data_IF_511155958821
#
_entry.id   IF_511155958821
#
_cell.length_a   1.000
_cell.length_b   1.000
_cell.length_c   1.000
_cell.angle_alpha   90.00
_cell.angle_beta   90.00
_cell.angle_gamma   90.00
#
_symmetry.space_group_name_H-M   'P 1'
#
loop_
_entity.id
_entity.type
_entity.pdbx_description
1 polymer ?
#
# COMPACT_ATOMS: atom_id res chain seq x y z
N UNK A 1 -3.77 -19.10 17.58
CA UNK A 1 -4.69 -17.62 17.35
C UNK A 1 -4.05 -16.75 16.70
N UNK A 2 -4.57 -15.84 16.09
CA UNK A 2 -4.29 -15.15 15.33
C UNK A 2 -4.62 -13.55 15.44
N UNK A 3 -5.32 -12.94 17.06
CA UNK A 3 -5.75 -12.10 17.30
C UNK A 3 -4.93 -10.98 17.74
N UNK A 4 -5.18 -9.91 17.11
CA UNK A 4 -4.40 -9.14 17.84
C UNK A 4 -5.40 -7.48 18.47
N UNK A 5 -5.39 -7.00 19.57
CA UNK A 5 -6.36 -6.20 19.47
C UNK A 5 -6.05 -5.15 20.35
N UNK A 6 -6.19 -3.97 19.83
CA UNK A 6 -5.50 -1.90 20.35
C UNK A 6 -6.76 -1.32 20.39
N UNK A 7 -6.64 -0.99 21.35
CA UNK A 7 -7.75 0.14 22.10
C UNK A 7 -6.91 1.67 22.50
N UNK A 8 -7.69 2.41 22.05
CA UNK A 8 -6.73 3.67 22.33
C UNK A 8 -8.71 4.37 23.33
N UNK A 9 -8.46 4.97 24.26
CA UNK A 9 -9.26 5.60 25.85
C UNK A 9 -8.70 6.36 26.28
N UNK A 10 -9.34 7.49 27.07
CA UNK A 10 -9.09 7.68 28.62
C UNK A 10 -8.85 6.37 29.62
N UNK A 11 -8.12 6.84 30.92
CA UNK A 11 -7.76 5.76 31.49
C UNK A 11 -9.46 4.91 31.90
N UNK A 12 -10.51 5.74 32.20
CA UNK A 12 -11.59 5.00 32.39
C UNK A 12 -12.20 3.87 31.81
N UNK A 13 -12.11 3.96 29.76
CA UNK A 13 -12.10 3.76 29.04
C UNK A 13 -11.43 2.25 29.09
N UNK A 14 -10.22 1.81 29.72
CA UNK A 14 -9.56 0.43 29.82
C UNK A 14 -10.25 -0.14 30.73
N UNK A 15 -11.19 0.42 31.81
CA UNK A 15 -12.11 -0.45 33.20
C UNK A 15 -12.56 -1.40 32.66
N UNK A 16 -12.45 -2.90 33.07
CA UNK A 16 -12.90 -4.14 32.46
C UNK A 16 -12.58 -4.42 30.54
N UNK A 17 -11.94 -3.49 30.15
CA UNK A 17 -11.35 -4.12 29.13
C UNK A 17 -10.93 -5.93 28.92
N UNK A 18 -9.76 -5.74 29.64
CA UNK A 18 -9.36 -7.50 29.41
C UNK A 18 -10.36 -8.52 29.98
N UNK A 19 -11.27 -8.09 30.88
CA UNK A 19 -12.16 -8.98 30.94
C UNK A 19 -13.18 -9.60 29.40
N UNK A 20 -13.74 -7.91 29.81
CA UNK A 20 -14.35 -8.50 27.63
C UNK A 20 -13.48 -9.12 26.59
N UNK A 21 -12.34 -8.40 26.58
CA UNK A 21 -11.40 -9.74 25.71
C UNK A 21 -11.21 -11.13 25.84
N UNK A 22 -10.94 -11.25 27.17
CA UNK A 22 -10.78 -12.72 27.16
C UNK A 22 -12.24 -13.19 27.16
N UNK A 23 -13.59 -12.85 27.66
CA UNK A 23 -14.61 -13.09 27.25
C UNK A 23 -14.86 -13.10 25.44
N UNK A 24 -14.35 -12.59 24.80
CA UNK A 24 -14.64 -12.58 23.35
C UNK A 24 -13.69 -13.94 22.83
N UNK A 25 -12.52 -13.89 23.39
CA UNK A 25 -11.36 -14.79 23.31
C UNK A 25 -12.01 -16.48 23.44
N UNK A 26 -12.87 -16.22 24.32
CA UNK A 26 -13.35 -17.70 24.40
C UNK A 26 -14.56 -18.29 23.35
N UNK A 27 -15.49 -17.32 23.05
CA UNK A 27 -16.12 -17.28 22.27
C UNK A 27 -15.77 -17.94 20.73
N UNK A 28 -14.74 -17.35 20.16
CA UNK A 28 -13.95 -17.70 18.66
C UNK A 28 -13.59 -19.51 18.77
N UNK A 29 -13.75 -19.37 17.82
CA UNK A 29 -13.62 -21.07 17.32
C UNK A 29 -12.16 -21.11 17.53
N UNK A 30 -12.27 -22.37 17.92
CA UNK A 30 -10.97 -22.97 18.45
C UNK A 30 -10.94 -24.36 17.38
N UNK A 31 -11.36 -24.81 16.61
CA UNK A 31 -11.43 -25.92 15.97
C UNK A 31 -10.23 -26.52 15.07
N UNK A 32 -10.03 -27.51 15.35
CA UNK A 32 -8.95 -27.18 14.13
C UNK A 32 -9.81 -27.21 12.44
N UNK A 33 -9.00 -26.20 11.89
CA UNK A 33 -9.26 -26.35 10.34
C UNK A 33 -8.63 -26.77 9.60
N UNK A 34 -8.79 -26.58 7.65
CA UNK A 34 -8.22 -27.45 6.91
C UNK A 34 -7.68 -25.97 6.60
N UNK A 35 -6.50 -25.47 6.77
CA UNK A 35 -6.09 -24.48 5.64
C UNK A 35 -5.52 -25.16 4.06
N UNK A 36 -5.99 -24.03 3.05
CA UNK A 36 -5.54 -24.35 2.34
C UNK A 36 -3.94 -23.92 1.39
N UNK A 37 -3.62 -24.78 0.74
CA UNK A 37 -2.36 -24.15 -0.23
C UNK A 37 -2.74 -23.79 -1.15
N UNK A 38 -2.33 -22.13 -1.62
CA UNK A 38 -2.16 -21.78 -2.49
C UNK A 38 -1.25 -21.20 -2.61
N UNK A 39 -0.16 -21.76 -4.00
CA UNK A 39 1.11 -21.37 -4.58
C UNK A 39 0.86 -20.08 -5.71
N UNK A 40 0.82 -19.20 -4.50
CA UNK A 40 0.86 -17.58 -5.88
C UNK A 40 2.64 -17.73 -6.54
N UNK A 41 2.27 -17.53 -7.78
CA UNK A 41 3.41 -17.75 -9.01
C UNK A 41 3.46 -16.24 -9.49
N UNK A 42 4.71 -15.41 -8.92
CA UNK A 42 4.72 -13.95 -9.61
C UNK A 42 5.08 -13.76 -11.24
N UNK A 43 4.69 -13.27 -11.89
CA UNK A 43 4.80 -13.22 -13.20
C UNK A 43 4.61 -11.32 -13.82
N UNK A 44 5.93 -11.08 -14.26
CA UNK A 44 6.29 -9.74 -14.70
C UNK A 44 4.88 -9.42 -16.08
N UNK A 45 3.76 -8.81 -15.82
CA UNK A 45 3.01 -8.73 -16.82
C UNK A 45 3.21 -7.45 -17.04
N UNK A 46 2.95 -6.19 -18.85
CA UNK A 46 2.35 -5.06 -18.81
C UNK A 46 0.79 -5.00 -18.84
N UNK A 47 -0.30 -4.98 -18.41
CA UNK A 47 -1.52 -4.89 -18.51
C UNK A 47 -2.19 -3.53 -18.80
N UNK A 48 -3.36 -3.24 -19.05
CA UNK A 48 -3.78 -2.38 -20.04
C UNK A 48 -5.33 -2.53 -19.46
N UNK A 49 -6.14 -1.73 -18.78
CA UNK A 49 -7.50 -1.89 -18.86
C UNK A 49 -7.95 -0.84 -19.53
N UNK A 50 -8.85 -1.22 -20.94
CA UNK A 50 -9.55 -0.17 -21.58
C UNK A 50 -10.45 -0.16 -21.26
N UNK A 51 -11.05 1.76 -21.23
CA UNK A 51 -12.49 2.22 -20.66
C UNK A 51 -12.81 2.76 -21.42
N UNK A 52 -14.09 3.88 -21.73
CA UNK A 52 -14.62 4.70 -22.39
C UNK A 52 -13.78 6.07 -21.83
N UNK A 53 -12.91 6.36 -20.86
CA UNK A 53 -12.61 7.63 -20.27
C UNK A 53 -11.52 8.37 -21.45
N UNK A 54 -11.67 9.45 -21.20
CA UNK A 54 -10.59 10.44 -22.39
C UNK A 54 -9.52 10.47 -21.63
N UNK A 55 -8.96 9.87 -20.25
CA UNK A 55 -7.86 9.91 -19.35
C UNK A 55 -7.63 8.58 -19.24
N UNK A 56 -6.25 8.74 -18.67
CA UNK A 56 -5.11 6.89 -18.76
C UNK A 56 -5.16 7.46 -16.72
N UNK A 57 -4.53 5.83 -16.29
CA UNK A 57 -4.52 5.90 -14.61
C UNK A 57 -3.23 5.14 -14.95
N UNK A 58 -1.81 5.43 -15.83
CA UNK A 58 -0.20 4.57 -15.71
C UNK A 58 0.03 4.49 -14.31
N UNK A 59 0.63 3.12 -14.17
CA UNK A 59 1.04 2.75 -13.24
C UNK A 59 2.36 1.82 -13.08
N UNK A 60 3.63 1.99 -12.54
CA UNK A 60 4.77 1.19 -12.83
C UNK A 60 5.17 0.93 -11.28
N UNK A 61 5.57 -0.24 -11.39
CA UNK A 61 5.32 -0.52 -9.54
C UNK A 61 6.49 -1.67 -9.78
N UNK A 62 7.54 -1.76 -8.86
CA UNK A 62 8.11 -2.79 -8.60
C UNK A 62 8.95 -2.59 -6.89
N UNK A 63 10.20 -3.48 -7.13
CA UNK A 63 10.72 -3.99 -5.43
C UNK A 63 11.58 -3.53 -5.21
N UNK A 64 12.28 -2.42 -4.85
CA UNK A 64 13.91 -2.33 -4.44
C UNK A 64 14.37 -3.16 -3.50
N UNK A 65 13.89 -3.78 -2.80
CA UNK A 65 14.88 -5.04 -2.50
C UNK A 65 14.93 -5.76 -2.79
N UNK A 66 14.53 -6.12 -4.04
CA UNK A 66 15.04 -7.40 -5.20
C UNK A 66 16.55 -6.53 -5.49
N UNK A 67 16.49 -4.81 -5.28
CA UNK A 67 17.42 -4.34 -6.12
C UNK A 67 18.81 -4.36 -5.19
N UNK A 68 18.54 -4.94 -3.86
CA UNK A 68 19.40 -4.66 -2.22
C UNK A 68 19.53 -3.31 -1.57
N UNK A 69 18.11 -3.04 -2.09
CA UNK A 69 18.21 -1.51 -0.92
C UNK A 69 17.51 -1.76 -0.15
N UNK A 70 18.20 -1.18 1.30
CA UNK A 70 17.21 -1.40 2.56
C UNK A 70 16.31 0.02 2.65
N UNK A 71 15.23 -0.55 3.37
CA UNK A 71 14.60 0.57 3.70
C UNK A 71 15.05 1.51 4.66
N UNK A 72 15.41 3.00 4.06
CA UNK A 72 15.45 3.88 5.17
C UNK A 72 14.75 5.06 5.21
N UNK A 73 14.80 6.12 5.47
CA UNK A 73 14.55 7.08 6.09
C UNK A 73 14.49 8.23 4.78
N UNK A 74 15.53 7.46 4.01
CA UNK A 74 16.02 8.59 2.98
C UNK A 74 14.69 8.52 1.54
N UNK A 75 14.26 7.18 1.38
CA UNK A 75 12.85 6.54 0.77
C UNK A 75 11.86 7.66 0.88
N UNK A 76 11.82 8.51 2.56
CA UNK A 76 10.63 9.72 2.84
C UNK A 76 10.98 10.99 2.08
N UNK A 77 12.17 11.01 1.77
CA UNK A 77 13.22 12.12 1.32
C UNK A 77 12.98 12.08 -0.27
N UNK A 78 13.31 11.29 -0.62
CA UNK A 78 12.65 10.70 -2.46
C UNK A 78 11.66 10.87 -2.88
N UNK A 79 10.76 10.29 -1.79
CA UNK A 79 9.48 10.70 -2.23
C UNK A 79 8.67 11.67 -2.57
N UNK A 80 9.15 12.61 -1.31
CA UNK A 80 8.92 13.91 -1.69
C UNK A 80 9.32 14.89 -2.59
N UNK A 81 10.90 14.68 -3.21
CA UNK A 81 11.78 15.42 -4.01
C UNK A 81 10.70 14.90 -5.89
N UNK A 82 10.52 13.56 -5.66
CA UNK A 82 9.79 13.25 -6.48
C UNK A 82 8.38 13.55 -7.01
N UNK A 83 7.43 13.55 -5.63
CA UNK A 83 6.38 13.99 -6.11
C UNK A 83 5.90 15.30 -6.31
N UNK A 84 7.04 16.35 -5.52
CA UNK A 84 6.82 17.98 -6.14
C UNK A 84 7.90 18.70 -6.60
N UNK A 85 9.13 17.80 -6.96
CA UNK A 85 10.21 18.38 -8.06
C UNK A 85 9.42 17.42 -9.38
N UNK A 86 10.19 16.05 -9.66
CA UNK A 86 10.32 15.70 -10.82
C UNK A 86 9.07 15.00 -11.06
N UNK A 87 8.45 14.65 -10.77
CA UNK A 87 6.95 14.03 -11.19
C UNK A 87 5.74 14.94 -11.46
N UNK A 88 6.03 16.34 -10.47
CA UNK A 88 5.31 17.27 -10.75
C UNK A 88 5.30 18.08 -11.81
N UNK A 89 6.35 18.17 -11.94
CA UNK A 89 7.01 19.34 -13.76
C UNK A 89 6.87 18.76 -14.33
N UNK A 90 6.80 17.54 -14.79
CA UNK A 90 7.22 16.52 -16.17
C UNK A 90 5.66 16.07 -15.98
N UNK A 91 4.99 15.17 -15.59
CA UNK A 91 3.76 14.70 -15.66
C UNK A 91 2.40 15.90 -15.96
N UNK A 92 2.31 16.55 -14.33
CA UNK A 92 1.34 17.37 -14.56
C UNK A 92 1.29 18.78 -15.46
N UNK A 93 3.00 19.62 -15.42
CA UNK A 93 2.78 20.69 -15.65
C UNK A 93 2.87 21.06 -17.09
N UNK A 94 4.14 20.07 -17.16
CA UNK A 94 4.45 19.81 -18.97
C UNK A 94 3.07 18.93 -19.70
N UNK A 95 3.48 17.57 -18.88
CA UNK A 95 2.59 16.35 -19.10
C UNK A 95 0.84 16.48 -19.58
N UNK A 96 0.63 17.78 -18.55
CA UNK A 96 -1.28 17.83 -18.20
C UNK A 96 -1.76 17.31 -17.43
N UNK A 97 -1.05 15.90 -17.14
CA UNK A 97 -1.91 14.64 -15.78
C UNK A 97 -2.58 16.02 -14.77
N UNK A 98 -3.55 15.32 -14.41
CA UNK A 98 -4.42 16.40 -13.04
C UNK A 98 -3.07 16.01 -11.85
N UNK A 99 -2.28 14.50 -12.21
CA UNK A 99 -1.37 14.44 -10.62
C UNK A 99 -0.55 12.90 -10.81
N UNK A 100 0.28 13.13 -10.16
CA UNK A 100 1.20 12.28 -10.10
C UNK A 100 1.81 11.87 -9.03
N UNK A 101 2.17 10.71 -8.16
CA UNK A 101 2.53 10.09 -6.91
C UNK A 101 3.28 9.13 -7.26
N UNK A 102 4.14 8.94 -6.60
CA UNK A 102 4.91 8.10 -6.01
C UNK A 102 5.13 7.08 -3.89
N UNK A 103 5.36 6.53 -4.28
CA UNK A 103 5.62 5.55 -2.93
C UNK A 103 7.09 4.59 -2.77
N UNK A 104 7.03 4.55 -1.65
CA UNK A 104 7.84 3.79 -0.47
C UNK A 104 7.32 3.01 0.18
N UNK A 105 7.64 1.87 0.39
CA UNK A 105 6.72 1.02 1.37
C UNK A 105 7.67 -0.18 2.21
N UNK A 106 7.76 -0.02 3.41
CA UNK A 106 8.59 -0.89 4.45
C UNK A 106 8.83 -2.24 3.94
N UNK A 107 8.13 -2.84 3.21
CA UNK A 107 8.00 -4.39 2.87
C UNK A 107 9.18 -4.32 1.63
N UNK A 108 9.03 -3.16 0.71
CA UNK A 108 10.05 -3.16 -0.33
C UNK A 108 9.22 -2.84 -1.58
N UNK A 109 7.80 -2.94 -1.84
CA UNK A 109 7.41 -2.11 -2.61
C UNK A 109 7.15 -0.48 -3.19
N UNK A 110 7.59 -0.52 -4.24
CA UNK A 110 7.36 0.73 -4.48
C UNK A 110 6.49 1.41 -6.20
N UNK A 111 5.77 2.65 -6.19
CA UNK A 111 5.46 2.69 -7.08
C UNK A 111 5.42 4.17 -7.76
N UNK A 112 5.36 4.61 -8.93
CA UNK A 112 5.12 5.57 -9.51
C UNK A 112 3.84 5.56 -10.28
N UNK A 113 2.86 6.92 -10.26
CA UNK A 113 1.82 6.52 -11.37
C UNK A 113 1.74 8.16 -11.56
N UNK A 114 0.57 7.88 -13.06
CA UNK A 114 -0.07 9.14 -13.26
C UNK A 114 -1.30 9.05 -13.00
N UNK A 115 -2.19 10.43 -12.98
CA UNK A 115 -4.08 10.25 -12.47
C UNK A 115 -4.24 11.12 -13.40
N UNK A 116 -5.29 11.01 -13.90
CA UNK A 116 -6.31 11.34 -15.17
C UNK A 116 -5.25 11.91 -16.23
N UNK A 117 -4.09 11.68 -16.84
CA UNK A 117 -3.11 11.65 -17.69
C UNK A 117 -3.82 11.57 -19.29
N UNK A 118 -3.29 12.92 -19.83
CA UNK A 118 -4.22 12.41 -21.13
C UNK A 118 -2.95 11.63 -22.33
N UNK A 119 -1.92 11.20 -21.42
CA UNK A 119 -1.06 10.39 -22.63
C UNK A 119 -1.41 9.00 -22.14
N UNK A 120 -0.29 8.32 -23.04
CA UNK A 120 -0.46 6.94 -22.93
C UNK A 120 1.04 6.20 -23.14
#
# INVERSE_FOLDING_TARGET
ENLYVSLTADDSGFDGIAERVEILKKSLCTAPYRTGAFTWRPEQKNEGFKTSGQVQYVAQTGNFRAAGCEYTGAFRILRVILNYDYLWMNLRVLGGAYGCMSAFRRSGESYLVSYRDPHL
#
